data_IF_622223487941
#
_entry.id   IF_622223487941
#
_cell.length_a   1.000
_cell.length_b   1.000
_cell.length_c   1.000
_cell.angle_alpha   90.00
_cell.angle_beta   90.00
_cell.angle_gamma   90.00
#
_symmetry.space_group_name_H-M   'P 1'
#
loop_
_entity.id
_entity.type
_entity.pdbx_description
1 polymer ?
#
# COMPACT_ATOMS: atom_id res chain seq x y z
N UNK A 1 -58.53 -1.11 54.50
CA UNK A 1 -56.72 -2.18 54.01
C UNK A 1 -56.77 -1.41 52.74
N UNK A 2 -57.41 -0.38 52.09
CA UNK A 2 -56.18 0.54 51.05
C UNK A 2 -54.92 0.65 50.98
N UNK A 3 -54.22 1.16 52.01
CA UNK A 3 -53.01 1.82 52.32
C UNK A 3 -52.13 0.89 52.46
N UNK A 4 -52.25 0.02 52.44
CA UNK A 4 -50.98 -0.87 52.93
C UNK A 4 -50.73 -1.70 51.53
N UNK A 5 -52.14 -1.79 50.32
CA UNK A 5 -52.04 -2.32 48.65
C UNK A 5 -51.55 -1.28 47.73
N UNK A 6 -51.75 -0.01 48.04
CA UNK A 6 -50.99 1.54 47.53
C UNK A 6 -49.55 1.56 48.01
N UNK A 7 -49.12 1.12 49.33
CA UNK A 7 -47.24 0.88 49.59
C UNK A 7 -46.65 -0.07 49.20
N UNK A 8 -47.31 -1.49 48.48
CA UNK A 8 -46.76 -2.33 47.72
C UNK A 8 -46.86 -2.07 46.53
N UNK A 9 -47.90 -1.57 45.99
CA UNK A 9 -47.91 -1.40 44.29
C UNK A 9 -46.78 0.44 44.13
N UNK A 10 -47.09 1.04 45.00
CA UNK A 10 -45.83 2.29 44.88
C UNK A 10 -44.11 1.37 44.87
N UNK A 11 -43.93 0.47 46.07
CA UNK A 11 -42.73 -0.38 46.06
C UNK A 11 -42.48 -0.93 44.80
N UNK A 12 -43.20 -1.84 44.15
CA UNK A 12 -42.95 -2.17 42.79
C UNK A 12 -43.05 -1.70 41.90
N UNK A 13 -43.59 -0.42 41.77
CA UNK A 13 -43.43 0.72 40.92
C UNK A 13 -41.85 1.64 40.62
N UNK A 14 -41.78 1.54 41.93
CA UNK A 14 -40.00 1.95 42.03
C UNK A 14 -38.82 0.93 41.77
N UNK A 15 -39.08 -0.22 41.96
CA UNK A 15 -38.32 -1.29 41.92
C UNK A 15 -38.44 -1.49 40.51
N UNK A 16 -39.89 -1.68 39.54
CA UNK A 16 -39.66 -1.12 38.15
C UNK A 16 -38.77 -0.54 37.62
N UNK A 17 -38.80 0.82 37.62
CA UNK A 17 -38.12 1.75 37.43
C UNK A 17 -36.58 1.73 37.88
N UNK A 18 -35.95 1.30 38.75
CA UNK A 18 -35.00 0.72 39.09
C UNK A 18 -34.13 -0.08 38.59
N UNK A 19 -35.16 -0.97 38.01
CA UNK A 19 -34.67 -1.98 36.99
C UNK A 19 -34.49 -2.02 35.41
N UNK A 20 -35.16 -1.06 35.28
CA UNK A 20 -35.64 -0.33 33.99
C UNK A 20 -34.46 0.36 33.38
N UNK A 21 -33.88 1.24 34.28
CA UNK A 21 -33.15 2.50 34.41
C UNK A 21 -31.70 1.51 34.39
N UNK A 22 -30.98 0.50 35.38
CA UNK A 22 -30.28 -0.36 35.11
C UNK A 22 -29.84 -1.22 33.94
N UNK A 23 -31.06 -1.91 33.43
CA UNK A 23 -30.91 -2.53 32.14
C UNK A 23 -30.18 -1.14 31.10
N UNK A 24 -31.08 -0.47 30.86
CA UNK A 24 -31.19 0.71 29.88
C UNK A 24 -29.28 1.53 30.67
N UNK A 25 -28.71 1.54 31.40
CA UNK A 25 -27.35 1.25 31.80
C UNK A 25 -26.25 0.66 30.97
N UNK A 26 -27.04 -0.99 31.76
CA UNK A 26 -26.15 -1.77 31.09
C UNK A 26 -25.95 -2.55 29.67
N UNK A 27 -27.27 -1.99 28.93
CA UNK A 27 -27.26 -1.63 27.24
C UNK A 27 -26.41 -0.56 26.64
N UNK A 28 -26.46 0.16 27.57
CA UNK A 28 -25.12 1.28 27.19
C UNK A 28 -23.58 1.07 27.11
N UNK A 29 -23.40 0.34 28.40
CA UNK A 29 -22.28 0.31 28.70
C UNK A 29 -21.74 -0.97 27.83
N UNK A 30 -22.22 -2.15 27.40
CA UNK A 30 -22.24 -2.94 26.42
C UNK A 30 -22.30 -2.67 24.81
N UNK A 31 -22.91 -1.68 24.77
CA UNK A 31 -22.52 -0.80 23.27
C UNK A 31 -21.43 -0.04 23.70
N UNK A 32 -21.73 0.60 24.41
CA UNK A 32 -20.18 1.58 24.14
C UNK A 32 -18.41 0.89 24.34
N UNK A 33 -18.75 -0.77 24.74
CA UNK A 33 -17.10 -1.20 25.31
C UNK A 33 -16.85 -1.94 23.95
N UNK A 34 -18.21 -2.58 23.30
CA UNK A 34 -17.84 -3.07 21.84
C UNK A 34 -17.88 -2.16 20.92
N UNK A 35 -18.07 -0.94 20.85
CA UNK A 35 -17.43 0.09 19.88
C UNK A 35 -16.14 0.85 20.17
N UNK A 36 -15.64 0.46 21.47
CA UNK A 36 -14.44 0.60 22.06
C UNK A 36 -13.34 -0.29 21.75
N UNK A 37 -13.84 -1.46 21.97
CA UNK A 37 -12.86 -2.42 21.31
C UNK A 37 -12.81 -2.26 19.55
N UNK A 38 -13.91 -2.30 18.93
CA UNK A 38 -13.71 -1.28 17.56
C UNK A 38 -13.05 -0.46 17.36
N UNK A 39 -13.00 0.62 18.18
CA UNK A 39 -12.14 1.80 18.16
C UNK A 39 -10.89 1.49 18.21
N UNK A 40 -10.39 0.80 19.29
CA UNK A 40 -8.93 0.47 19.29
C UNK A 40 -8.43 -0.57 18.52
N UNK A 41 -9.16 -1.61 17.79
CA UNK A 41 -8.45 -2.32 16.87
C UNK A 41 -8.61 -1.74 15.56
N UNK A 42 -9.38 -0.88 15.34
CA UNK A 42 -9.53 0.40 14.25
C UNK A 42 -7.59 0.98 13.81
N UNK A 43 -7.53 1.75 15.41
CA UNK A 43 -6.27 2.08 15.73
C UNK A 43 -4.94 1.71 15.47
N UNK A 44 -5.09 0.23 15.92
CA UNK A 44 -3.89 -0.73 15.88
C UNK A 44 -3.65 -0.79 14.48
N UNK A 45 -5.20 -1.23 13.86
CA UNK A 45 -4.66 -1.48 12.17
C UNK A 45 -3.92 -0.29 11.57
N UNK A 46 -4.23 0.89 12.09
CA UNK A 46 -3.75 2.20 11.62
C UNK A 46 -2.27 2.38 11.76
N UNK A 47 -1.92 2.24 13.03
CA UNK A 47 -0.41 2.23 12.95
C UNK A 47 -0.01 0.91 12.47
N UNK A 48 -0.39 0.08 12.43
CA UNK A 48 0.58 -0.98 11.32
C UNK A 48 0.58 -0.66 9.94
N UNK A 49 -0.45 0.20 9.19
CA UNK A 49 0.01 0.54 7.94
C UNK A 49 0.76 1.65 8.11
N UNK A 50 0.82 2.31 8.58
CA UNK A 50 1.89 3.44 9.02
C UNK A 50 3.36 2.77 9.39
N UNK A 51 3.65 1.93 9.99
CA UNK A 51 4.46 1.30 10.23
C UNK A 51 5.32 0.80 8.72
N UNK A 52 4.61 0.18 8.42
CA UNK A 52 4.57 -0.68 6.82
C UNK A 52 4.87 0.37 5.72
N UNK A 53 4.12 1.45 5.83
CA UNK A 53 4.10 2.23 5.34
C UNK A 53 5.78 3.07 5.03
N UNK A 54 6.22 3.56 6.24
CA UNK A 54 7.39 3.90 6.41
C UNK A 54 8.58 3.23 6.46
N UNK A 55 8.29 1.79 6.39
CA UNK A 55 9.35 0.46 6.45
C UNK A 55 9.37 1.16 4.56
N UNK A 56 8.85 0.85 4.06
CA UNK A 56 8.80 0.58 2.42
C UNK A 56 9.01 1.87 1.85
N UNK A 57 8.97 3.14 2.59
CA UNK A 57 9.52 4.39 1.80
C UNK A 57 10.85 4.23 1.93
N UNK A 58 11.65 3.84 3.15
CA UNK A 58 12.74 3.37 3.29
C UNK A 58 13.29 2.76 2.63
N UNK A 59 12.59 1.42 2.56
CA UNK A 59 13.63 0.59 1.09
C UNK A 59 13.83 1.18 0.29
N UNK A 60 12.79 1.72 -0.18
CA UNK A 60 12.54 2.15 -1.75
C UNK A 60 13.55 3.93 -1.66
N UNK A 61 13.77 4.74 -0.87
CA UNK A 61 14.33 5.63 -0.77
C UNK A 61 15.93 4.74 -0.87
N UNK A 62 16.11 3.69 0.14
CA UNK A 62 17.60 3.34 -0.16
C UNK A 62 18.05 2.59 -1.42
N UNK A 63 17.26 1.84 -1.86
CA UNK A 63 17.00 1.53 -3.32
C UNK A 63 17.64 2.36 -4.21
N UNK A 64 16.96 3.46 -4.21
CA UNK A 64 17.29 4.52 -5.14
C UNK A 64 17.83 5.06 -5.18
N UNK A 65 18.56 5.38 -3.89
CA UNK A 65 19.88 6.16 -3.46
C UNK A 65 21.41 5.29 -3.64
N UNK A 66 21.26 3.81 -3.83
CA UNK A 66 21.84 2.65 -4.28
C UNK A 66 21.98 3.00 -5.56
N UNK A 67 21.35 3.02 -6.40
CA UNK A 67 20.68 2.88 -7.75
C UNK A 67 21.31 4.13 -8.91
N UNK A 68 21.31 5.53 -7.98
CA UNK A 68 21.28 6.43 -8.45
C UNK A 68 23.19 6.68 -8.11
N UNK A 69 23.48 6.14 -7.23
CA UNK A 69 25.28 6.13 -6.69
C UNK A 69 26.22 5.19 -7.63
N UNK A 70 25.47 3.73 -7.90
CA UNK A 70 25.70 3.33 -8.76
C UNK A 70 25.79 3.64 -10.49
N UNK A 71 24.86 4.67 -10.90
CA UNK A 71 24.56 5.40 -12.18
C UNK A 71 25.84 6.35 -11.95
N UNK A 72 26.08 7.11 -10.72
CA UNK A 72 27.07 8.59 -10.50
C UNK A 72 28.10 7.60 -11.06
N UNK A 73 28.69 6.09 -10.33
CA UNK A 73 30.12 5.39 -10.89
C UNK A 73 30.17 5.17 -12.32
N UNK A 74 29.40 4.56 -12.83
CA UNK A 74 29.04 4.31 -14.57
C UNK A 74 29.21 5.54 -14.70
N UNK A 75 28.58 6.75 -14.97
CA UNK A 75 29.04 8.28 -15.42
C UNK A 75 30.36 8.36 -15.39
N UNK A 76 31.26 8.40 -14.02
CA UNK A 76 31.77 8.73 -13.98
C UNK A 76 33.38 8.17 -14.38
N UNK A 77 32.62 6.60 -14.33
CA UNK A 77 33.89 5.88 -15.74
C UNK A 77 33.70 6.04 -17.34
N UNK A 78 32.48 6.38 -17.40
CA UNK A 78 32.70 7.12 -18.81
C UNK A 78 33.52 8.28 -19.32
N UNK A 79 33.08 8.82 -18.07
CA UNK A 79 34.27 10.32 -18.49
C UNK A 79 35.76 9.84 -18.09
N UNK A 80 36.11 9.13 -17.18
CA UNK A 80 37.18 8.71 -16.84
C UNK A 80 38.16 7.90 -18.03
N UNK A 81 37.13 6.90 -18.73
CA UNK A 81 37.45 6.48 -20.25
C UNK A 81 37.62 7.44 -21.46
N UNK A 82 36.73 8.36 -21.39
CA UNK A 82 37.18 9.72 -22.39
C UNK A 82 38.48 10.23 -22.10
N UNK A 83 38.67 10.49 -20.76
CA UNK A 83 39.94 11.45 -20.38
C UNK A 83 41.41 10.44 -20.93
N UNK A 84 41.49 8.99 -20.54
CA UNK A 84 41.86 8.11 -20.89
C UNK A 84 42.65 7.48 -22.38
N UNK A 85 41.56 8.08 -23.16
CA UNK A 85 41.51 8.22 -24.63
C UNK A 85 42.76 9.68 -24.94
N UNK A 86 42.71 10.46 -24.36
CA UNK A 86 43.54 12.04 -24.41
C UNK A 86 42.75 12.83 -24.30
N UNK A 87 41.07 12.91 -24.77
CA UNK A 87 40.32 13.91 -24.33
C UNK A 87 40.60 15.04 -22.83
N UNK A 88 40.16 16.11 -23.62
CA UNK A 88 40.83 17.16 -22.72
C UNK A 88 39.36 17.88 -21.53
N UNK A 89 39.52 17.50 -20.51
CA UNK A 89 38.52 17.80 -19.54
C UNK A 89 37.20 19.03 -19.47
N UNK A 90 37.96 20.26 -20.09
CA UNK A 90 36.94 21.30 -20.44
C UNK A 90 36.24 20.54 -21.90
N UNK A 91 36.70 19.91 -22.54
CA UNK A 91 35.94 19.64 -23.54
C UNK A 91 35.03 18.45 -23.34
N UNK A 92 35.09 17.54 -22.60
CA UNK A 92 34.62 16.58 -22.01
C UNK A 92 33.62 17.53 -21.02
N UNK A 93 33.81 18.05 -20.33
CA UNK A 93 32.48 18.87 -20.17
C UNK A 93 31.51 19.42 -20.39
N UNK A 94 32.02 20.20 -21.67
CA UNK A 94 31.10 21.28 -23.01
C UNK A 94 30.79 19.87 -23.62
N UNK A 95 30.73 18.92 -23.86
CA UNK A 95 30.04 17.77 -24.49
C UNK A 95 29.25 17.19 -23.40
N UNK A 96 29.63 16.84 -22.50
CA UNK A 96 28.54 16.39 -20.80
C UNK A 96 27.55 17.33 -20.65
N UNK A 97 27.69 18.59 -20.58
CA UNK A 97 27.05 19.91 -20.72
C UNK A 97 26.69 20.04 -19.22
N UNK A 98 28.11 19.35 -18.52
CA UNK A 98 28.30 19.98 -17.22
C UNK A 98 29.35 20.68 -16.85
N UNK A 99 29.42 21.26 -15.20
CA UNK A 99 31.01 22.08 -15.38
C UNK A 99 32.46 21.16 -15.39
N UNK A 100 33.63 21.34 -15.50
CA UNK A 100 34.65 20.74 -15.59
C UNK A 100 34.65 20.09 -14.05
N UNK A 101 34.62 21.26 -12.90
CA UNK A 101 34.54 20.57 -11.56
C UNK A 101 33.69 19.08 -11.44
N UNK A 102 32.62 19.17 -11.60
CA UNK A 102 31.79 18.34 -11.92
C UNK A 102 32.62 16.75 -12.08
N UNK A 103 32.96 17.00 -13.66
CA UNK A 103 33.65 15.83 -14.66
C UNK A 103 35.18 15.27 -13.65
N UNK A 104 35.50 16.31 -12.78
CA UNK A 104 36.69 15.69 -11.73
C UNK A 104 36.29 14.69 -10.51
N UNK A 105 35.07 15.44 -10.01
CA UNK A 105 34.44 14.83 -8.66
C UNK A 105 34.04 13.40 -9.16
N UNK A 106 33.14 13.57 -10.52
CA UNK A 106 32.67 12.50 -11.04
C UNK A 106 33.26 11.12 -11.33
N UNK A 107 34.93 11.91 -12.48
CA UNK A 107 35.96 10.65 -11.94
C UNK A 107 36.80 10.19 -10.88
N UNK A 108 36.82 10.87 -10.21
CA UNK A 108 37.11 10.83 -8.73
C UNK A 108 36.31 10.10 -7.61
N UNK A 109 35.07 10.26 -7.97
CA UNK A 109 33.77 9.07 -7.02
C UNK A 109 34.25 7.72 -7.58
N UNK A 110 34.38 7.77 -9.05
CA UNK A 110 34.28 6.27 -9.63
C UNK A 110 35.56 5.31 -9.46
N UNK A 111 36.63 6.09 -9.82
CA UNK A 111 38.28 5.46 -9.03
C UNK A 111 38.28 5.05 -7.97
N UNK A 112 37.49 5.93 -6.80
CA UNK A 112 37.51 5.19 -5.29
C UNK A 112 36.57 4.50 -5.44
N UNK A 113 35.55 3.84 -6.24
CA UNK A 113 34.58 2.37 -6.30
C UNK A 113 35.29 1.68 -6.92
N UNK A 114 37.11 1.55 -6.90
CA UNK A 114 37.29 0.68 -7.61
C UNK A 114 37.47 0.22 -9.25
N UNK A 115 37.93 -0.97 -9.39
CA UNK A 115 38.07 -1.12 -11.06
C UNK A 115 36.63 -1.90 -11.06
N UNK A 116 35.47 -1.94 -12.32
CA UNK A 116 34.83 -2.63 -12.77
C UNK A 116 34.68 -4.11 -12.71
N UNK A 117 33.96 -4.90 -12.16
CA UNK A 117 34.38 -6.38 -12.83
C UNK A 117 33.75 -6.17 -14.29
N UNK A 118 34.27 -6.73 -15.38
CA UNK A 118 34.33 -6.33 -16.59
C UNK A 118 33.01 -7.62 -16.76
N UNK A 119 31.92 -6.48 -16.65
CA UNK A 119 30.17 -7.29 -16.95
C UNK A 119 29.72 -6.07 -17.20
N UNK A 120 29.25 -5.02 -16.97
CA UNK A 120 28.13 -3.90 -17.28
C UNK A 120 28.23 -3.44 -18.34
N UNK A 121 27.49 -4.35 -19.17
CA UNK A 121 27.09 -3.94 -20.65
C UNK A 121 26.28 -2.70 -20.53
N UNK A 122 25.89 -1.56 -21.12
CA UNK A 122 24.86 -0.55 -21.41
C UNK A 122 23.60 -1.32 -20.92
N UNK A 123 22.74 -0.92 -20.06
CA UNK A 123 20.89 -1.13 -20.10
C UNK A 123 20.51 -1.07 -21.35
N UNK A 124 20.02 -2.23 -22.03
CA UNK A 124 19.26 -2.22 -22.95
C UNK A 124 17.89 -2.50 -22.47
N UNK A 125 17.61 -1.01 -23.06
CA UNK A 125 15.94 -0.14 -22.57
C UNK A 125 14.85 -1.62 -23.06
N UNK A 126 15.05 -2.19 -22.35
CA UNK A 126 13.32 -3.07 -22.25
C UNK A 126 12.69 -2.55 -21.41
N UNK A 127 11.51 -2.10 -21.79
CA UNK A 127 10.17 -1.19 -21.48
C UNK A 127 9.93 -2.66 -19.98
N UNK A 128 9.49 -1.90 -19.30
CA UNK A 128 8.76 -2.27 -18.29
C UNK A 128 6.98 -1.68 -18.71
N UNK A 129 6.63 -2.83 -19.90
CA UNK A 129 5.10 -1.83 -19.61
C UNK A 129 4.38 -2.64 -18.72
N UNK A 130 4.20 -2.24 -17.74
CA UNK A 130 3.31 -2.89 -16.47
C UNK A 130 1.88 -2.30 -16.77
N UNK A 131 1.56 -3.12 -17.72
CA UNK A 131 -0.01 -2.84 -17.99
C UNK A 131 -0.57 -3.76 -17.15
N UNK A 132 -1.52 -3.03 -16.37
CA UNK A 132 -3.18 -3.59 -14.99
C UNK A 132 -3.64 -5.04 -16.25
N UNK A 133 -3.25 -6.32 -16.44
CA UNK A 133 -4.20 -7.23 -16.36
C UNK A 133 -5.33 -7.33 -15.59
N UNK A 134 -6.63 -6.42 -16.10
CA UNK A 134 -7.82 -7.12 -15.66
C UNK A 134 -8.57 -8.23 -16.30
N UNK A 135 -8.43 -9.63 -15.22
CA UNK A 135 -9.25 -10.64 -15.59
C UNK A 135 -10.48 -10.41 -15.78
N UNK A 136 -10.68 -10.35 -17.13
CA UNK A 136 -12.00 -10.62 -17.54
C UNK A 136 -13.11 -10.86 -17.22
N UNK A 137 -14.09 -9.78 -17.32
CA UNK A 137 -15.79 -9.82 -16.95
C UNK A 137 -16.47 -11.06 -17.92
N UNK A 138 -16.70 -12.47 -16.84
CA UNK A 138 -17.37 -13.39 -17.61
C UNK A 138 -18.72 -12.85 -17.89
N UNK A 139 -19.00 -12.64 -18.52
CA UNK A 139 -20.75 -12.49 -18.91
C UNK A 139 -21.16 -13.74 -19.33
N UNK A 140 -22.33 -14.02 -18.77
CA UNK A 140 -23.26 -15.16 -19.46
C UNK A 140 -24.18 -14.36 -20.53
N UNK A 141 -24.30 -14.89 -21.69
CA UNK A 141 -25.22 -14.86 -22.23
C UNK A 141 -26.36 -15.81 -22.43
N UNK A 142 -27.89 -14.93 -22.28
CA UNK A 142 -28.79 -15.83 -21.60
C UNK A 142 -29.60 -16.14 -23.59
N UNK A 143 -30.34 -17.04 -24.01
CA UNK A 143 -31.06 -16.79 -24.85
C UNK A 143 -32.35 -16.74 -24.26
N UNK A 144 -32.80 -15.86 -25.04
CA UNK A 144 -34.52 -15.92 -24.88
C UNK A 144 -35.70 -16.88 -25.32
N UNK A 145 -36.80 -16.98 -24.25
CA UNK A 145 -38.06 -17.42 -24.89
C UNK A 145 -38.34 -18.22 -25.93
N UNK A 146 -39.09 -19.47 -26.28
CA UNK A 146 -39.77 -19.92 -27.00
C UNK A 146 -40.36 -21.24 -27.07
N UNK A 147 -41.56 -21.02 -26.30
CA UNK A 147 -42.78 -21.85 -26.71
C UNK A 147 -42.58 -23.09 -27.16
N UNK A 148 -43.20 -24.09 -26.51
CA UNK A 148 -44.45 -25.44 -27.57
C UNK A 148 -44.47 -26.32 -26.09
N UNK A 149 -46.12 -26.47 -26.10
CA UNK A 149 -46.45 -27.45 -25.26
C UNK A 149 -46.43 -28.73 -25.75
N UNK A 150 -46.34 -29.95 -25.06
CA UNK A 150 -47.15 -31.42 -25.35
C UNK A 150 -47.19 -32.21 -24.80
N UNK A 151 -47.64 -32.33 -23.86
CA UNK A 151 -48.99 -33.56 -23.72
C UNK A 151 -48.08 -34.96 -23.23
N UNK A 152 -48.72 -35.40 -21.65
CA UNK A 152 -48.83 -37.21 -21.87
C UNK A 152 -47.50 -38.00 -21.31
N UNK A 153 -47.80 -38.59 -19.94
CA UNK A 153 -48.85 -39.50 -19.69
C UNK A 153 -48.02 -40.25 -18.08
N UNK A 154 -49.29 -40.13 -17.48
CA UNK A 154 -49.30 -41.30 -16.43
C UNK A 154 -49.33 -42.46 -17.42
N UNK A 155 -49.32 -43.86 -16.77
CA UNK A 155 -50.31 -44.61 -15.35
C UNK A 155 -49.47 -45.60 -14.85
N UNK A 156 -50.40 -45.72 -13.18
CA UNK A 156 -50.51 -46.31 -12.94
C UNK A 156 -51.57 -46.71 -11.63
#
# INVERSE_FOLDING_TARGET
>A
MTNIAISKQARRAAQQATRAAQQELARRTKANMEDLARFFAAREREDKIEERLQERVAELREKATRRRDEERVTSGRALAAMRDRGEALCEVAQMAGVSERTVRELIRAAEAAGPASPGSTPPDTAASTDAPTTPSASVPPGPAAGVAGRAAAQPA
#
